data_IF_958967863574
#
_entry.id   IF_958967863574
#
_cell.length_a   1.000
_cell.length_b   1.000
_cell.length_c   1.000
_cell.angle_alpha   90.00
_cell.angle_beta   90.00
_cell.angle_gamma   90.00
#
_symmetry.space_group_name_H-M   'P 1'
#
loop_
_entity.id
_entity.type
_entity.pdbx_description
1 polymer ?
#
# COMPACT_ATOMS: atom_id res chain seq x y z
N UNK A 1 -26.33 37.75 -42.19
CA UNK A 1 -26.71 36.69 -40.96
C UNK A 1 -25.96 35.54 -41.32
N UNK A 2 -25.48 35.40 -41.13
CA UNK A 2 -24.35 33.99 -41.20
C UNK A 2 -23.57 34.03 -40.04
N UNK A 3 -23.42 33.51 -38.84
CA UNK A 3 -22.96 32.45 -38.23
C UNK A 3 -21.98 31.93 -37.75
N UNK A 4 -21.70 32.85 -36.86
CA UNK A 4 -19.96 32.50 -36.20
C UNK A 4 -20.05 30.74 -35.94
N UNK A 5 -19.02 30.54 -35.89
CA UNK A 5 -19.06 28.98 -35.60
C UNK A 5 -17.50 28.99 -34.51
N UNK A 6 -17.73 28.96 -33.52
CA UNK A 6 -16.54 28.82 -32.63
C UNK A 6 -16.12 27.44 -32.47
N UNK A 7 -14.78 26.91 -32.27
CA UNK A 7 -15.20 25.55 -32.10
C UNK A 7 -14.90 25.48 -30.20
N UNK A 8 -16.30 24.28 -30.13
CA UNK A 8 -16.55 23.48 -29.25
C UNK A 8 -14.89 23.39 -28.63
N UNK A 9 -14.39 23.55 -27.24
CA UNK A 9 -13.15 22.66 -26.50
C UNK A 9 -14.27 21.52 -25.91
N UNK A 10 -13.29 20.61 -27.13
CA UNK A 10 -12.90 19.19 -26.47
C UNK A 10 -12.05 19.14 -24.35
N UNK A 11 -13.19 18.66 -24.21
CA UNK A 11 -13.30 18.42 -22.23
C UNK A 11 -11.96 17.16 -22.61
N UNK A 12 -11.18 17.26 -22.24
CA UNK A 12 -10.31 16.20 -22.07
C UNK A 12 -10.74 16.11 -20.37
N UNK A 13 -11.50 14.73 -20.60
CA UNK A 13 -11.87 13.88 -19.41
C UNK A 13 -10.73 12.96 -19.54
N UNK A 14 -9.49 13.43 -18.88
CA UNK A 14 -7.97 12.42 -18.57
C UNK A 14 -8.89 11.26 -17.72
N UNK A 15 -8.53 10.03 -18.31
CA UNK A 15 -9.19 8.66 -18.14
C UNK A 15 -8.88 8.07 -16.79
N UNK A 16 -7.89 9.05 -16.03
CA UNK A 16 -7.82 8.67 -14.57
C UNK A 16 -9.28 9.21 -13.96
N UNK A 17 -10.10 8.55 -13.50
CA UNK A 17 -11.11 8.49 -12.49
C UNK A 17 -10.73 9.02 -10.90
N UNK A 18 -10.13 10.13 -10.51
CA UNK A 18 -9.41 10.53 -9.66
C UNK A 18 -10.22 9.73 -8.42
N UNK A 19 -10.36 8.83 -7.75
CA UNK A 19 -10.19 8.13 -6.19
C UNK A 19 -9.08 8.89 -5.35
N UNK A 20 -9.25 9.84 -4.98
CA UNK A 20 -8.41 9.99 -3.90
C UNK A 20 -9.28 10.87 -2.75
N UNK A 21 -8.43 10.21 -1.64
CA UNK A 21 -9.13 10.54 -0.39
C UNK A 21 -8.27 11.05 0.57
N UNK A 22 -8.66 11.94 1.35
CA UNK A 22 -7.65 12.50 2.60
C UNK A 22 -7.28 11.97 3.72
N UNK A 23 -6.54 11.55 4.40
CA UNK A 23 -6.41 10.85 5.33
C UNK A 23 -5.78 11.88 6.65
N UNK A 24 -6.41 11.75 7.92
CA UNK A 24 -6.09 12.10 8.89
C UNK A 24 -4.81 11.96 9.40
N UNK A 25 -4.68 10.20 9.61
CA UNK A 25 -3.70 9.40 9.92
C UNK A 25 -3.69 8.15 9.28
N UNK A 26 -2.28 7.57 9.52
CA UNK A 26 -1.42 6.58 8.87
C UNK A 26 -0.69 5.91 9.63
N UNK A 27 -0.72 4.44 9.76
CA UNK A 27 0.00 3.87 11.27
C UNK A 27 0.32 2.63 10.43
N UNK A 28 1.71 2.34 10.58
CA UNK A 28 2.15 1.22 10.34
C UNK A 28 2.35 0.31 12.20
N UNK A 29 2.34 -1.25 11.92
CA UNK A 29 2.68 -1.67 13.10
C UNK A 29 3.74 -2.17 12.54
N UNK A 30 4.58 -1.87 14.29
CA UNK A 30 6.03 -2.62 14.02
C UNK A 30 5.93 -4.28 15.16
N UNK A 31 5.95 -5.26 14.66
CA UNK A 31 5.92 -5.93 15.55
C UNK A 31 6.99 -6.24 16.39
N UNK A 32 6.96 -6.61 17.70
CA UNK A 32 8.15 -6.25 18.98
C UNK A 32 8.86 -7.49 18.64
N UNK A 33 10.01 -7.77 18.22
CA UNK A 33 10.45 -8.84 17.92
C UNK A 33 12.11 -8.79 17.48
N UNK A 34 12.92 -7.57 17.74
CA UNK A 34 14.23 -7.61 16.97
C UNK A 34 14.75 -6.75 17.63
N UNK A 35 14.49 -5.55 18.66
CA UNK A 35 15.40 -4.82 19.01
C UNK A 35 15.54 -4.97 20.71
N UNK A 36 16.70 -5.39 21.20
CA UNK A 36 17.00 -5.05 22.71
C UNK A 36 17.19 -3.59 22.67
N UNK A 37 16.26 -2.82 23.06
CA UNK A 37 16.39 -1.37 23.72
C UNK A 37 15.86 -1.37 24.80
N UNK A 38 17.77 -0.99 25.68
CA UNK A 38 16.95 -0.84 26.78
C UNK A 38 16.83 0.54 27.21
N UNK A 39 15.81 1.51 27.20
CA UNK A 39 15.41 2.82 27.64
C UNK A 39 13.83 2.77 27.75
N UNK A 40 13.47 2.96 28.75
CA UNK A 40 12.44 3.73 29.14
C UNK A 40 11.46 4.03 28.29
N UNK A 41 9.91 3.06 28.54
CA UNK A 41 8.77 4.48 28.52
C UNK A 41 7.77 4.65 27.17
N UNK A 42 7.84 3.93 25.67
CA UNK A 42 7.46 4.12 24.31
C UNK A 42 6.79 2.53 24.38
N UNK A 43 6.20 2.06 25.07
CA UNK A 43 5.12 0.95 24.45
C UNK A 43 4.63 0.52 23.34
N UNK A 44 5.16 1.66 22.47
CA UNK A 44 4.21 1.64 20.83
C UNK A 44 4.07 0.82 19.80
N UNK A 45 3.42 -0.19 19.92
CA UNK A 45 3.60 -1.27 18.72
C UNK A 45 3.27 -0.08 17.00
N UNK A 46 3.52 1.16 17.18
CA UNK A 46 2.19 1.35 15.99
C UNK A 46 3.56 2.98 15.46
N UNK A 47 4.20 2.77 14.54
CA UNK A 47 4.59 4.25 13.64
C UNK A 47 3.55 4.87 12.91
N UNK A 48 3.11 6.17 13.83
CA UNK A 48 2.41 6.58 13.36
C UNK A 48 2.29 8.05 12.11
N UNK A 49 1.87 8.19 11.45
CA UNK A 49 1.72 9.66 10.59
C UNK A 49 0.67 10.49 10.88
N UNK A 50 0.78 11.78 10.24
CA UNK A 50 -0.56 12.85 10.31
C UNK A 50 -0.27 13.88 9.74
N UNK A 51 -1.33 14.56 8.65
CA UNK A 51 -1.44 15.12 8.16
C UNK A 51 -0.80 16.42 8.75
N UNK A 52 0.13 16.88 8.15
CA UNK A 52 0.67 18.47 9.13
C UNK A 52 1.07 19.85 8.12
N UNK A 53 0.87 20.24 7.74
CA UNK A 53 1.61 21.63 7.34
C UNK A 53 2.81 21.68 6.97
N UNK A 54 4.25 21.00 7.89
CA UNK A 54 5.23 20.32 7.31
C UNK A 54 5.56 19.31 7.32
N UNK A 55 4.70 17.99 7.05
CA UNK A 55 4.79 17.08 6.72
C UNK A 55 4.15 16.54 5.64
N UNK A 56 3.14 17.37 5.20
CA UNK A 56 2.45 17.02 3.79
C UNK A 56 0.84 16.58 4.02
N UNK A 57 -0.03 16.43 3.42
CA UNK A 57 -1.44 16.04 3.34
C UNK A 57 -1.04 14.23 2.92
N UNK A 58 -1.50 13.42 3.96
CA UNK A 58 -2.04 12.23 3.77
C UNK A 58 -3.09 12.20 2.76
N UNK A 59 -2.86 11.23 1.64
CA UNK A 59 -4.19 10.40 0.46
C UNK A 59 -3.76 9.24 0.72
N UNK A 60 -5.34 8.62 0.65
CA UNK A 60 -5.27 7.33 -0.08
C UNK A 60 -5.71 7.64 -1.66
N UNK A 61 -5.10 6.78 -2.63
CA UNK A 61 -5.66 6.92 -4.09
C UNK A 61 -5.41 5.54 -4.73
N UNK A 62 -7.10 5.39 -5.79
CA UNK A 62 -7.10 3.88 -5.61
C UNK A 62 -7.16 4.54 -7.20
N UNK A 63 -6.28 4.07 -8.32
CA UNK A 63 -6.41 4.36 -9.44
C UNK A 63 -6.75 3.73 -10.76
N UNK A 64 -7.61 3.96 -11.76
CA UNK A 64 -8.06 2.88 -12.50
C UNK A 64 -7.39 2.13 -12.75
N UNK A 65 -6.24 1.91 -12.99
CA UNK A 65 -5.17 0.33 -13.01
C UNK A 65 -5.85 -0.51 -11.89
N UNK A 66 -6.40 -0.27 -10.89
CA UNK A 66 -6.36 -1.19 -9.84
C UNK A 66 -5.40 -0.69 -8.78
N UNK A 67 -4.23 -0.29 -9.28
CA UNK A 67 -3.39 0.46 -7.99
C UNK A 67 -4.01 1.03 -6.85
N UNK A 68 -2.99 0.69 -5.59
CA UNK A 68 -3.50 0.97 -4.18
C UNK A 68 -2.24 2.25 -4.23
N UNK A 69 -2.48 3.13 -3.91
CA UNK A 69 -0.95 3.99 -3.41
C UNK A 69 -1.37 5.20 -2.09
N UNK A 70 -0.55 4.85 -0.99
CA UNK A 70 -0.64 5.42 -0.04
C UNK A 70 0.32 6.59 0.62
N UNK A 71 0.48 8.25 0.15
CA UNK A 71 1.61 8.84 0.16
C UNK A 71 1.38 10.28 0.80
N UNK A 72 2.46 10.63 1.49
CA UNK A 72 2.34 11.94 2.20
C UNK A 72 3.22 13.20 1.45
N UNK A 73 2.69 14.13 1.01
CA UNK A 73 3.39 14.67 0.34
C UNK A 73 3.85 14.14 -1.38
N UNK A 74 5.05 14.29 -1.29
CA UNK A 74 5.90 13.76 -2.52
C UNK A 74 6.70 12.13 -2.13
N UNK A 75 6.39 11.54 -0.66
CA UNK A 75 6.60 10.43 -0.19
C UNK A 75 5.83 9.39 -0.52
N UNK A 76 5.98 8.58 -0.62
CA UNK A 76 4.86 7.20 -1.00
C UNK A 76 5.17 6.40 0.11
N UNK A 77 4.31 6.22 0.91
CA UNK A 77 4.29 5.09 2.08
C UNK A 77 3.66 3.87 1.63
N UNK A 78 2.78 3.47 0.94
CA UNK A 78 2.46 2.02 0.44
C UNK A 78 1.88 2.45 -1.30
N UNK A 79 2.59 1.19 -1.89
CA UNK A 79 2.20 1.03 -3.30
C UNK A 79 2.24 -0.44 -3.54
N UNK A 80 0.79 -0.90 -4.26
CA UNK A 80 0.92 -1.82 -4.53
C UNK A 80 -0.06 -2.36 -5.63
N UNK A 81 -0.66 -3.43 -6.28
CA UNK A 81 -1.98 -3.88 -7.08
C UNK A 81 -2.54 -4.47 -6.14
N UNK A 82 -3.85 -3.93 -6.76
CA UNK A 82 -5.02 -4.88 -5.87
C UNK A 82 -5.64 -5.78 -6.90
N UNK A 83 -4.77 -6.09 -8.07
CA UNK A 83 -5.36 -7.19 -8.51
C UNK A 83 -4.55 -8.34 -8.52
N UNK A 84 -5.24 -9.44 -7.98
CA UNK A 84 -5.44 -11.02 -7.79
C UNK A 84 -5.31 -10.19 -6.12
N UNK A 85 -5.08 -9.80 -5.39
CA UNK A 85 -4.29 -8.77 -4.07
C UNK A 85 -5.10 -10.46 -2.81
N UNK A 86 -6.14 -10.50 -3.42
CA UNK A 86 -7.28 -11.34 -2.36
C UNK A 86 -5.94 -12.81 -1.34
N UNK A 87 -5.01 -13.34 -2.45
CA UNK A 87 -3.94 -14.02 -1.80
C UNK A 87 -3.07 -13.31 -0.54
N UNK A 88 -2.88 -12.31 -0.83
CA UNK A 88 -2.15 -11.44 0.73
C UNK A 88 -2.71 -10.28 1.24
N UNK A 89 -3.67 -9.62 0.83
CA UNK A 89 -4.34 -8.78 1.19
C UNK A 89 -5.82 -9.37 2.38
N UNK A 90 -5.97 -8.76 3.12
CA UNK A 90 -7.64 -8.46 3.86
C UNK A 90 -7.71 -7.18 4.45
N UNK A 91 -9.02 -7.16 4.11
CA UNK A 91 -8.94 -5.71 4.41
C UNK A 91 -10.80 -5.49 5.37
N UNK A 92 -10.06 -5.00 6.98
CA UNK A 92 -11.37 -4.76 7.85
C UNK A 92 -11.93 -2.92 7.68
N UNK A 93 -12.83 -2.75 7.79
CA UNK A 93 -13.49 -1.70 7.88
C UNK A 93 -13.88 -1.44 9.63
N UNK A 94 -14.25 -0.21 9.66
CA UNK A 94 -14.72 -0.09 11.11
C UNK A 94 -14.93 2.20 11.16
N UNK A 95 -16.16 2.54 10.99
CA UNK A 95 -16.48 3.59 11.01
C UNK A 95 -15.76 4.61 9.85
N UNK A 96 -14.42 5.34 10.15
CA UNK A 96 -13.75 6.12 9.26
C UNK A 96 -12.66 5.33 9.33
N UNK A 97 -12.10 4.36 9.27
CA UNK A 97 -10.82 3.28 9.57
C UNK A 97 -10.78 2.40 8.73
N UNK A 98 -9.62 2.31 8.18
CA UNK A 98 -9.52 1.11 7.55
C UNK A 98 -8.05 0.70 7.71
N UNK A 99 -8.52 -1.14 8.24
CA UNK A 99 -7.21 -1.94 8.57
C UNK A 99 -7.02 -3.01 7.75
N UNK A 100 -5.58 -3.16 7.25
CA UNK A 100 -4.85 -3.86 6.28
C UNK A 100 -3.82 -4.70 6.67
N UNK A 101 -4.28 -5.74 6.27
CA UNK A 101 -3.37 -6.81 6.49
C UNK A 101 -2.74 -7.46 5.53
N UNK A 102 -1.62 -7.34 5.33
CA UNK A 102 -0.97 -7.37 3.92
C UNK A 102 0.30 -8.97 4.28
N UNK A 103 -0.08 -10.01 3.89
CA UNK A 103 0.71 -11.13 4.18
C UNK A 103 1.64 -11.36 2.67
N UNK A 104 2.95 -11.81 2.80
CA UNK A 104 3.84 -11.79 1.18
C UNK A 104 5.10 -12.70 2.00
N UNK A 105 4.90 -14.16 1.13
CA UNK A 105 6.06 -14.82 1.66
C UNK A 105 6.21 -15.38 3.00
N UNK A 106 5.22 -15.60 3.79
CA UNK A 106 5.04 -15.65 4.84
C UNK A 106 5.20 -14.00 6.25
N UNK A 107 5.74 -13.25 5.42
CA UNK A 107 6.05 -11.76 6.34
C UNK A 107 4.56 -10.68 6.34
N UNK A 108 4.12 -10.82 7.48
CA UNK A 108 2.71 -10.09 7.94
C UNK A 108 3.41 -8.90 8.40
N UNK A 109 2.51 -7.75 7.30
CA UNK A 109 2.16 -6.49 8.05
C UNK A 109 0.88 -5.83 8.15
N UNK A 110 0.76 -4.65 9.27
CA UNK A 110 -0.73 -4.55 9.27
C UNK A 110 0.14 -2.92 9.32
N UNK A 111 -1.26 -2.16 8.36
CA UNK A 111 -1.06 -0.36 8.89
C UNK A 111 -2.74 -0.57 8.71
N UNK A 112 -3.02 0.63 8.87
CA UNK A 112 -4.14 1.34 9.62
C UNK A 112 -3.80 2.87 8.58
N UNK A 113 -5.25 3.25 8.09
CA UNK A 113 -5.65 4.24 7.98
C UNK A 113 -7.04 4.76 8.61
N UNK A 114 -6.98 6.09 8.68
CA UNK A 114 -8.63 7.13 9.07
C UNK A 114 -8.42 8.11 8.11
N UNK A 115 -9.62 8.27 7.52
CA UNK A 115 -10.00 9.12 6.66
C UNK A 115 -10.53 10.71 7.46
N UNK A 116 -10.09 11.53 6.91
CA UNK A 116 -10.28 12.86 7.61
C UNK A 116 -11.47 13.42 6.55
N UNK A 117 -12.29 14.72 7.56
CA UNK A 117 -13.20 15.26 7.29
C UNK A 117 -14.02 16.24 8.12
N UNK A 118 -14.23 17.54 7.84
CA UNK A 118 -14.67 18.45 8.50
C UNK A 118 -15.46 17.94 9.57
N UNK A 119 -16.43 16.54 9.52
CA UNK A 119 -16.88 16.02 10.83
C UNK A 119 -16.49 14.65 10.44
N UNK A 120 -17.24 13.91 11.75
CA UNK A 120 -16.68 12.30 12.16
C UNK A 120 -18.03 11.67 10.68
N UNK A 121 -19.60 11.98 10.28
CA UNK A 121 -20.20 11.65 9.56
C UNK A 121 -19.16 11.77 7.75
N UNK A 122 -18.90 12.69 8.03
CA UNK A 122 -17.45 13.21 6.53
C UNK A 122 -16.70 12.34 6.32
N UNK A 123 -16.23 12.25 7.20
CA UNK A 123 -15.00 10.91 6.60
C UNK A 123 -15.37 9.73 7.15
N UNK A 124 -16.60 9.06 7.59
CA UNK A 124 -17.14 7.93 7.65
C UNK A 124 -18.00 7.93 5.92
N UNK A 125 -18.27 8.98 5.56
CA UNK A 125 -18.90 8.87 4.39
C UNK A 125 -17.92 8.85 2.98
N UNK A 126 -17.01 9.35 3.17
CA UNK A 126 -15.49 9.21 2.51
C UNK A 126 -14.41 7.41 2.73
N UNK A 127 -14.59 7.22 3.71
CA UNK A 127 -14.32 5.52 4.05
C UNK A 127 -15.48 4.98 3.63
N UNK A 128 -16.45 4.84 3.86
CA UNK A 128 -17.37 3.85 2.41
C UNK A 128 -17.44 4.21 1.15
N UNK A 129 -16.92 5.75 0.57
CA UNK A 129 -16.68 5.43 -0.77
C UNK A 129 -15.13 4.65 -1.03
N UNK A 130 -14.77 5.06 -0.49
CA UNK A 130 -13.22 3.98 -0.05
C UNK A 130 -13.73 2.53 -0.60
N UNK A 131 -14.37 2.08 0.81
CA UNK A 131 -14.84 0.55 0.48
C UNK A 131 -15.68 0.07 -0.62
N UNK A 132 -16.32 1.08 -1.10
CA UNK A 132 -17.16 0.40 -2.08
C UNK A 132 -15.96 0.35 -3.77
N UNK A 133 -15.18 1.49 -3.94
CA UNK A 133 -13.92 1.11 -4.71
C UNK A 133 -13.22 -0.25 -4.56
N UNK A 134 -12.89 -0.10 -3.39
CA UNK A 134 -11.67 -1.73 -2.84
C UNK A 134 -12.82 -2.67 -2.96
N UNK A 135 -14.07 -2.87 -2.75
CA UNK A 135 -14.57 -4.09 -3.22
C UNK A 135 -14.94 -4.72 -4.29
N UNK A 136 -14.36 -4.16 -5.69
CA UNK A 136 -13.95 -4.22 -7.24
C UNK A 136 -13.24 -5.10 -7.04
N UNK A 137 -11.99 -5.35 -5.93
CA UNK A 137 -11.11 -5.89 -6.12
C UNK A 137 -10.87 -6.87 -5.00
N UNK A 138 -10.97 -6.78 -3.60
CA UNK A 138 -10.60 -7.48 -2.79
C UNK A 138 -12.21 -7.28 -2.01
N UNK A 139 -12.30 -8.46 -1.08
CA UNK A 139 -13.62 -8.57 0.24
C UNK A 139 -13.22 -7.55 0.85
N UNK A 140 -13.63 -7.01 1.72
CA UNK A 140 -13.82 -6.18 2.49
C UNK A 140 -14.94 -6.12 3.80
N UNK A 141 -13.94 -6.91 5.12
CA UNK A 141 -14.94 -7.44 6.00
C UNK A 141 -15.17 -6.16 7.35
N UNK A 142 -16.75 -5.87 7.54
CA UNK A 142 -17.19 -5.11 8.38
C UNK A 142 -16.70 -5.34 9.32
N UNK A 143 -16.10 -4.97 10.53
CA UNK A 143 -15.27 -5.28 11.74
C UNK A 143 -16.66 -4.73 12.38
N UNK A 144 -18.02 -5.92 12.66
CA UNK A 144 -18.74 -5.84 13.44
C UNK A 144 -18.55 -6.08 15.20
N UNK A 145 -18.69 -4.78 15.43
CA UNK A 145 -18.23 -5.43 16.89
C UNK A 145 -19.53 -6.35 17.87
N UNK A 146 -18.55 -7.69 18.09
CA UNK A 146 -19.13 -8.78 18.71
C UNK A 146 -18.69 -8.32 20.00
N UNK A 147 -19.98 -8.35 20.38
CA UNK A 147 -20.27 -8.36 22.11
C UNK A 147 -20.06 -9.48 22.49
N UNK A 148 -18.65 -9.25 23.64
CA UNK A 148 -18.18 -10.85 24.01
C UNK A 148 -19.30 -11.69 24.88
N UNK A 149 -19.61 -12.27 24.07
CA UNK A 149 -20.86 -12.98 24.79
C UNK A 149 -19.68 -14.15 25.63
N UNK A 150 -19.82 -13.96 27.11
CA UNK A 150 -19.29 -15.03 27.97
C UNK A 150 -19.09 -16.66 27.04
N UNK A 151 -18.52 -16.69 27.02
CA UNK A 151 -18.02 -18.41 27.18
C UNK A 151 -17.30 -18.45 28.29
N UNK A 152 -18.04 -18.51 29.66
CA UNK A 152 -17.83 -18.75 30.88
C UNK A 152 -17.27 -20.14 30.62
N UNK A 153 -16.29 -20.83 30.67
CA UNK A 153 -15.59 -22.64 30.92
C UNK A 153 -14.32 -22.53 31.36
N UNK A 154 -14.36 -22.54 32.98
CA UNK A 154 -12.93 -22.98 33.99
C UNK A 154 -11.95 -23.70 32.70
N UNK A 155 -10.47 -23.36 32.95
CA UNK A 155 -9.70 -23.87 32.76
C UNK A 155 -9.43 -25.32 33.75
N UNK A 156 -8.71 -26.26 34.25
CA UNK A 156 -8.31 -27.03 34.65
C UNK A 156 -6.47 -27.35 34.18
N UNK A 157 -5.60 -26.95 34.20
CA UNK A 157 -4.59 -27.18 34.42
C UNK A 157 -3.70 -28.08 35.45
N UNK A 158 -2.72 -29.16 35.69
CA UNK A 158 -1.65 -29.47 34.77
C UNK A 158 -1.18 -30.84 34.70
N UNK A 159 -0.90 -31.68 33.70
CA UNK A 159 0.07 -32.82 33.51
C UNK A 159 1.16 -32.42 32.96
N UNK A 160 2.55 -32.89 33.43
CA UNK A 160 3.71 -32.97 32.58
C UNK A 160 3.78 -34.25 32.16
N UNK A 161 4.86 -34.24 31.01
CA UNK A 161 5.72 -35.17 30.04
C UNK A 161 6.78 -34.27 29.40
N UNK A 162 7.93 -34.27 29.43
CA UNK A 162 9.26 -34.38 28.63
C UNK A 162 9.37 -35.12 27.64
N UNK A 163 9.46 -35.06 26.50
CA UNK A 163 10.96 -35.49 25.97
C UNK A 163 11.71 -35.12 24.85
N UNK A 164 12.44 -35.06 25.02
CA UNK A 164 13.85 -34.04 24.02
C UNK A 164 13.68 -34.85 22.26
N UNK A 165 14.28 -34.07 21.53
CA UNK A 165 14.57 -34.30 20.73
C UNK A 165 15.08 -32.92 19.65
N UNK A 166 16.95 -33.34 19.49
CA UNK A 166 17.61 -32.44 19.22
C UNK A 166 17.68 -32.35 17.28
N UNK A 167 17.72 -30.99 16.80
CA UNK A 167 18.70 -30.78 15.74
C UNK A 167 18.57 -30.61 14.40
N UNK A 168 18.86 -29.73 13.20
CA UNK A 168 20.28 -29.41 13.55
C UNK A 168 19.88 -27.88 12.97
N UNK A 169 20.54 -26.95 13.23
CA UNK A 169 20.65 -25.67 12.75
C UNK A 169 20.83 -25.78 11.23
N UNK A 170 20.14 -24.68 11.02
CA UNK A 170 20.83 -24.03 9.81
C UNK A 170 20.49 -22.58 9.44
N UNK A 171 21.73 -21.53 9.92
CA UNK A 171 21.34 -19.95 10.03
C UNK A 171 20.76 -19.62 8.85
N UNK A 172 19.57 -18.56 9.02
CA UNK A 172 19.14 -17.97 8.12
C UNK A 172 19.93 -16.59 8.13
N UNK A 173 20.97 -16.46 7.12
CA UNK A 173 21.92 -15.34 6.47
C UNK A 173 20.92 -14.20 7.04
N UNK A 174 21.11 -13.41 7.54
CA UNK A 174 20.63 -12.21 7.81
C UNK A 174 20.41 -11.53 6.49
N UNK A 175 18.53 -11.36 6.17
CA UNK A 175 18.29 -11.19 4.78
C UNK A 175 18.80 -9.57 5.47
N UNK A 176 19.09 -8.75 4.08
CA UNK A 176 19.55 -7.16 4.02
C UNK A 176 17.93 -6.62 4.81
N UNK A 177 18.42 -5.43 5.72
CA UNK A 177 17.30 -4.89 5.96
C UNK A 177 16.69 -3.89 5.04
N UNK A 178 15.66 -4.51 4.70
CA UNK A 178 14.63 -3.37 3.59
C UNK A 178 14.61 -2.40 3.95
N UNK A 179 14.40 -1.35 3.21
CA UNK A 179 14.09 0.12 3.63
C UNK A 179 12.78 0.08 4.36
N UNK A 180 12.83 0.35 5.49
CA UNK A 180 11.76 0.72 6.53
C UNK A 180 11.04 1.63 6.49
N UNK A 181 11.74 2.85 5.31
CA UNK A 181 11.12 4.14 5.46
C UNK A 181 10.40 4.51 4.47
N UNK A 182 9.84 5.67 4.80
CA UNK A 182 9.53 5.97 3.28
C UNK A 182 9.93 6.26 2.13
N UNK A 183 9.78 5.49 0.50
CA UNK A 183 10.09 5.51 -0.45
C UNK A 183 9.75 6.69 -1.10
N UNK A 184 10.63 7.70 -1.62
CA UNK A 184 9.90 8.94 -2.13
C UNK A 184 10.10 8.83 -3.71
N UNK A 185 9.36 9.68 -4.63
CA UNK A 185 9.66 9.03 -6.37
C UNK A 185 10.95 9.69 -6.71
N UNK A 186 11.68 10.53 -6.01
CA UNK A 186 13.27 10.85 -5.98
C UNK A 186 13.71 9.35 -6.43
N UNK A 187 13.95 8.97 -4.94
CA UNK A 187 14.56 7.45 -4.86
C UNK A 187 14.28 6.72 -5.74
N UNK A 188 12.95 6.50 -5.81
CA UNK A 188 13.00 5.54 -7.01
C UNK A 188 12.93 5.73 -8.40
N UNK A 189 12.75 7.16 -8.48
CA UNK A 189 13.20 7.64 -10.32
C UNK A 189 14.95 7.63 -10.43
N UNK A 190 15.75 7.48 -9.34
CA UNK A 190 16.83 7.19 -9.07
C UNK A 190 17.60 6.03 -9.67
N UNK A 191 16.44 5.09 -8.67
CA UNK A 191 16.90 3.45 -8.67
C UNK A 191 16.42 2.77 -10.34
N UNK A 192 15.38 3.48 -11.07
CA UNK A 192 14.67 2.37 -12.16
C UNK A 192 16.22 2.98 -13.48
N UNK A 193 16.95 4.07 -12.81
CA UNK A 193 17.45 4.79 -13.90
C UNK A 193 18.96 4.04 -13.67
N UNK A 194 19.43 3.21 -12.69
CA UNK A 194 20.58 2.74 -12.16
C UNK A 194 21.55 3.29 -11.87
N UNK A 195 20.84 4.94 -11.62
CA UNK A 195 21.87 5.73 -10.80
C UNK A 195 22.28 5.14 -9.13
N UNK A 196 21.08 4.79 -8.46
CA UNK A 196 21.24 4.07 -7.25
C UNK A 196 20.89 2.89 -7.04
N UNK A 197 21.45 2.15 -5.83
CA UNK A 197 21.13 0.84 -5.24
C UNK A 197 20.35 0.91 -4.16
N UNK A 198 18.79 0.41 -4.37
CA UNK A 198 17.71 0.72 -2.50
C UNK A 198 17.04 -0.62 -3.07
N UNK A 199 17.40 -1.55 -1.52
CA UNK A 199 16.82 -2.71 -1.35
C UNK A 199 15.18 -2.23 -0.75
N UNK A 200 14.13 -2.44 -2.27
CA UNK A 200 12.76 -2.54 -2.25
C UNK A 200 12.23 -3.25 -1.03
N UNK A 201 11.31 -3.03 -0.51
CA UNK A 201 9.82 -3.47 -0.33
C UNK A 201 10.28 -4.77 -0.96
N UNK A 202 9.64 -6.25 -0.46
CA UNK A 202 8.85 -7.42 -0.97
C UNK A 202 8.10 -7.41 -1.69
N UNK A 203 6.89 -6.58 -1.71
CA UNK A 203 5.68 -6.09 -2.91
C UNK A 203 6.27 -5.58 -4.16
N UNK A 204 7.62 -4.90 -4.13
CA UNK A 204 8.13 -4.22 -5.33
C UNK A 204 8.57 -5.60 -6.29
N UNK A 205 8.89 -6.98 -5.86
CA UNK A 205 9.46 -7.99 -5.97
C UNK A 205 8.26 -9.12 -6.77
N UNK A 206 7.05 -8.47 -7.10
CA UNK A 206 6.06 -9.30 -6.99
C UNK A 206 5.26 -9.09 -8.52
N UNK A 207 5.20 -9.70 -9.53
CA UNK A 207 4.71 -9.26 -10.91
C UNK A 207 3.39 -10.15 -10.55
N UNK A 208 2.22 -9.27 -10.38
CA UNK A 208 0.81 -10.20 -10.43
C UNK A 208 0.28 -10.33 -11.84
N UNK A 209 1.71 -10.08 -13.03
CA UNK A 209 0.38 -10.68 -13.99
C UNK A 209 0.47 -11.95 -13.99
N UNK A 210 -0.35 -13.61 -14.81
CA UNK A 210 -0.86 -14.62 -15.08
C UNK A 210 0.44 -15.04 -15.54
N UNK A 211 0.77 -15.86 -15.51
CA UNK A 211 2.08 -16.68 -16.99
C UNK A 211 0.79 -17.11 -17.80
N UNK A 212 1.92 -16.09 -18.62
CA UNK A 212 0.97 -16.26 -20.35
C UNK A 212 0.53 -14.64 -20.47
N UNK A 213 0.55 -13.66 -19.82
CA UNK A 213 0.16 -12.77 -20.21
C UNK A 213 1.61 -11.72 -20.31
N UNK A 214 2.25 -11.91 -19.85
CA UNK A 214 3.76 -11.10 -19.69
C UNK A 214 4.33 -11.76 -21.05
N UNK A 215 3.82 -12.65 -21.76
CA UNK A 215 4.49 -13.07 -23.17
C UNK A 215 4.05 -12.52 -24.30
N UNK A 216 2.48 -12.27 -24.16
CA UNK A 216 1.14 -11.75 -24.90
C UNK A 216 2.12 -9.74 -24.94
N UNK A 217 1.93 -9.15 -23.40
CA UNK A 217 2.46 -7.85 -23.23
C UNK A 217 3.47 -7.74 -23.97
N UNK A 218 4.75 -8.77 -23.70
CA UNK A 218 5.78 -8.58 -24.47
C UNK A 218 6.09 -7.98 -25.88
N UNK A 219 5.18 -9.44 -27.04
CA UNK A 219 4.63 -9.35 -27.88
C UNK A 219 4.26 -7.76 -28.50
N UNK A 220 3.40 -7.46 -27.62
CA UNK A 220 2.45 -6.33 -28.23
C UNK A 220 3.81 -4.88 -27.91
N UNK A 221 4.68 -4.98 -26.97
CA UNK A 221 5.34 -3.63 -27.22
C UNK A 221 6.06 -3.77 -28.13
N UNK A 222 6.81 -5.36 -28.36
CA UNK A 222 7.61 -5.47 -29.86
C UNK A 222 7.03 -5.37 -30.88
N UNK A 223 5.87 -5.28 -31.48
CA UNK A 223 5.08 -4.75 -32.25
C UNK A 223 4.56 -3.20 -32.46
N UNK A 224 4.62 -2.39 -31.38
CA UNK A 224 4.22 -1.33 -31.52
C UNK A 224 5.31 -0.44 -32.04
N UNK A 225 5.22 -0.23 -33.12
CA UNK A 225 6.68 0.99 -33.62
C UNK A 225 6.48 2.46 -33.37
N UNK A 226 5.17 2.64 -31.65
CA UNK A 226 5.72 3.49 -30.76
C UNK A 226 6.87 3.84 -29.72
N UNK A 227 6.54 2.05 -29.36
CA UNK A 227 6.46 1.51 -27.92
C UNK A 227 8.20 1.88 -27.58
N UNK A 228 9.51 2.33 -28.64
CA UNK A 228 10.99 2.84 -28.41
C UNK A 228 10.69 4.40 -27.97
N UNK A 229 9.80 5.12 -29.13
CA UNK A 229 9.72 6.30 -28.67
C UNK A 229 8.86 6.68 -27.19
N UNK A 230 7.52 6.33 -26.53
CA UNK A 230 7.39 5.73 -25.11
C UNK A 230 8.57 5.86 -24.35
N UNK A 231 9.31 4.84 -24.63
CA UNK A 231 10.07 4.38 -23.36
C UNK A 231 11.48 5.80 -23.38
N UNK A 232 11.82 6.41 -24.49
CA UNK A 232 12.46 6.96 -24.12
C UNK A 232 11.84 8.14 -23.68
N UNK A 233 10.38 8.75 -23.68
CA UNK A 233 9.63 9.97 -22.95
C UNK A 233 9.73 9.13 -21.90
N UNK A 234 9.55 8.18 -21.34
CA UNK A 234 9.32 8.31 -19.76
C UNK A 234 10.63 7.79 -18.73
N UNK A 235 11.64 7.75 -19.73
CA UNK A 235 13.15 7.81 -18.95
C UNK A 235 13.41 9.08 -18.99
N UNK A 236 12.92 10.30 -20.03
CA UNK A 236 13.23 12.02 -20.10
C UNK A 236 12.65 12.25 -18.57
N UNK A 237 11.16 11.63 -18.51
CA UNK A 237 10.17 12.29 -17.32
C UNK A 237 10.64 11.67 -16.53
N UNK A 238 11.46 10.41 -15.81
CA UNK A 238 12.06 10.22 -14.62
C UNK A 238 13.28 10.74 -14.24
N UNK A 239 13.54 11.30 -15.20
CA UNK A 239 14.82 12.40 -14.93
C UNK A 239 14.57 13.62 -14.96
N UNK A 240 13.51 14.20 -15.20
CA UNK A 240 12.92 15.23 -14.33
C UNK A 240 12.48 15.28 -13.32
N UNK A 241 11.70 14.27 -12.70
CA UNK A 241 11.53 13.95 -11.09
C UNK A 241 12.40 13.95 -9.98
N UNK A 242 13.53 13.67 -10.75
CA UNK A 242 14.88 13.78 -10.10
C UNK A 242 15.25 15.06 -9.26
N UNK A 243 14.66 15.93 -10.21
CA UNK A 243 15.15 17.53 -10.25
C UNK A 243 14.04 18.33 -10.05
N UNK A 244 13.22 17.97 -9.00
CA UNK A 244 12.07 18.30 -8.46
C UNK A 244 12.30 18.28 -7.09
#
# INVERSE_FOLDING_TARGET
>A
MESDSSPTEHSKDSTISNCVWKLRRYGRFLPKGKAKSKSSGSNCAWKIFESSESAGQLELNILGSGHLLVSQGQELLEGFSLLNAQSFLKIQHRSDSLLFNITIKGESRLIRMQFDGSSQAEAVGFCSKAVERLQGYVPVQEHLSTSASAATSDPPEPGPSTQQQQAPEDAPRAAPAVAMGPLSINHLSQYFLGERELSLPLAYHQCTLPSGDLEALLRLCLLDSGFPAFVEEVEKKLKELMQE
#
